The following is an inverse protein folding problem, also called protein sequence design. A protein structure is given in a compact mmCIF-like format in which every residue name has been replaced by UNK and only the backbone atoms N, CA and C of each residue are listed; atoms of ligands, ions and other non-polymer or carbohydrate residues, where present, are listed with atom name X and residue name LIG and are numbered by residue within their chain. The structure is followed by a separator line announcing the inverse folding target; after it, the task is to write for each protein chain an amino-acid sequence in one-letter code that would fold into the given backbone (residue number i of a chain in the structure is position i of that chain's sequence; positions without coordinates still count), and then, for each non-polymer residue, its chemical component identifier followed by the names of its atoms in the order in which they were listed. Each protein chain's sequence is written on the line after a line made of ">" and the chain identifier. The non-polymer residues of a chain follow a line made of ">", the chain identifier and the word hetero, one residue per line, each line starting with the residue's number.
data_IF_378342094064
#
_entry.id   IF_378342094064
#
_cell.length_a   1.000
_cell.length_b   1.000
_cell.length_c   1.000
_cell.angle_alpha   90.00
_cell.angle_beta   90.00
_cell.angle_gamma   90.00
#
_symmetry.space_group_name_H-M   'P 1'
#
loop_
_entity.id
_entity.type
_entity.pdbx_description
1 polymer ?
#
# COMPACT_ATOMS: atom_id res chain seq x y z
N UNK A 1 -24.56 45.03 12.02
CA UNK A 1 -23.93 44.00 12.55
C UNK A 1 -24.07 42.77 11.70
N UNK A 2 -23.96 42.32 10.87
CA UNK A 2 -24.04 41.62 9.58
C UNK A 2 -22.62 40.43 9.65
N UNK A 3 -22.91 39.34 10.06
CA UNK A 3 -21.33 38.62 10.19
C UNK A 3 -21.17 37.88 8.32
N UNK A 4 -20.07 38.39 8.04
CA UNK A 4 -19.73 37.64 7.06
C UNK A 4 -18.97 36.00 7.69
N UNK A 5 -19.86 34.71 7.28
CA UNK A 5 -19.03 33.54 7.36
C UNK A 5 -18.94 33.38 5.93
N UNK A 6 -17.58 33.32 5.25
CA UNK A 6 -16.93 32.67 4.68
C UNK A 6 -16.14 31.42 5.18
N UNK A 7 -17.12 29.85 4.62
CA UNK A 7 -16.83 28.79 4.61
C UNK A 7 -15.69 28.53 3.68
N UNK A 8 -14.98 28.14 4.63
CA UNK A 8 -13.71 27.85 3.13
C UNK A 8 -13.82 25.92 3.39
N UNK A 9 -14.70 26.03 2.45
CA UNK A 9 -14.27 24.33 1.72
C UNK A 9 -12.94 24.31 1.00
N UNK A 10 -12.26 23.38 1.58
CA UNK A 10 -11.18 22.75 1.41
C UNK A 10 -11.63 21.92 -0.03
N UNK A 11 -11.48 21.51 -1.06
CA UNK A 11 -12.00 20.78 -2.62
C UNK A 11 -11.58 19.33 -2.13
N UNK A 12 -11.80 18.35 -1.94
CA UNK A 12 -11.92 17.24 -1.86
C UNK A 12 -11.29 16.68 -3.32
N UNK A 13 -11.12 17.25 -4.19
CA UNK A 13 -11.03 17.14 -5.72
C UNK A 13 -9.48 17.00 -6.33
N UNK A 14 -8.50 17.08 -5.41
CA UNK A 14 -7.35 16.79 -5.85
C UNK A 14 -6.89 15.50 -5.59
N UNK A 15 -7.84 14.80 -5.36
CA UNK A 15 -7.55 13.57 -5.97
C UNK A 15 -7.97 12.71 -7.22
N UNK A 16 -8.75 13.75 -7.35
CA UNK A 16 -9.93 12.78 -8.54
C UNK A 16 -9.28 12.65 -10.14
N UNK A 17 -8.75 13.56 -10.30
CA UNK A 17 -7.53 13.62 -11.51
C UNK A 17 -6.55 12.45 -11.91
N UNK A 18 -6.44 11.89 -10.68
CA UNK A 18 -5.51 10.59 -11.12
C UNK A 18 -5.99 9.58 -11.39
N UNK A 19 -7.38 9.44 -11.26
CA UNK A 19 -8.19 8.09 -11.79
C UNK A 19 -8.17 8.29 -12.99
N UNK A 20 -8.14 8.49 -13.92
CA UNK A 20 -8.46 9.12 -15.28
C UNK A 20 -7.08 9.12 -16.53
N UNK A 21 -6.27 9.07 -16.11
CA UNK A 21 -4.77 8.98 -16.97
C UNK A 21 -4.60 7.51 -17.11
N UNK A 22 -5.45 7.17 -18.04
CA UNK A 22 -4.77 5.57 -19.11
C UNK A 22 -3.54 5.59 -19.30
N UNK A 23 -2.82 5.27 -19.06
CA UNK A 23 -1.73 4.17 -20.02
C UNK A 23 -1.44 4.92 -21.14
N UNK A 24 -0.99 6.05 -21.90
CA UNK A 24 -0.42 5.90 -23.44
C UNK A 24 0.72 4.76 -23.41
N UNK A 25 0.41 3.83 -24.42
CA UNK A 25 1.26 2.90 -24.40
C UNK A 25 2.39 3.04 -25.66
N UNK A 26 3.93 3.98 -25.11
CA UNK A 26 4.83 4.21 -26.10
C UNK A 26 6.05 3.60 -25.53
N UNK A 27 6.25 2.23 -26.03
CA UNK A 27 8.01 1.75 -25.86
C UNK A 27 7.83 0.54 -24.29
N UNK A 28 7.15 -0.39 -24.28
CA UNK A 28 7.37 -1.55 -23.81
C UNK A 28 8.25 -2.62 -24.97
N UNK A 29 9.45 -2.24 -25.29
CA UNK A 29 10.33 -2.99 -25.97
C UNK A 29 11.98 -3.15 -25.59
N UNK A 30 11.99 -3.58 -23.97
CA UNK A 30 13.36 -3.77 -23.59
C UNK A 30 12.96 -4.99 -22.71
N UNK A 31 14.03 -5.98 -23.04
CA UNK A 31 14.25 -7.21 -22.63
C UNK A 31 14.03 -7.70 -21.09
N UNK A 32 12.68 -8.30 -20.60
CA UNK A 32 12.48 -8.22 -18.94
C UNK A 32 13.85 -9.25 -18.44
N UNK A 33 14.83 -8.80 -17.76
CA UNK A 33 15.57 -9.77 -17.04
C UNK A 33 14.96 -10.54 -15.71
N UNK A 34 14.76 -11.45 -15.67
CA UNK A 34 14.43 -12.40 -14.39
C UNK A 34 13.72 -11.67 -12.90
N UNK A 35 14.94 -10.96 -13.07
CA UNK A 35 15.12 -9.66 -11.65
C UNK A 35 14.08 -8.87 -11.80
N UNK A 36 13.25 -8.61 -13.38
CA UNK A 36 12.56 -7.49 -13.14
C UNK A 36 10.76 -8.05 -12.47
N UNK A 37 10.81 -9.43 -12.85
CA UNK A 37 9.58 -9.81 -12.18
C UNK A 37 8.78 -10.13 -10.57
N UNK A 38 9.92 -9.60 -10.17
CA UNK A 38 9.88 -9.33 -8.52
C UNK A 38 10.10 -8.57 -8.01
N UNK A 39 9.23 -7.84 -6.64
CA UNK A 39 10.17 -6.72 -5.70
C UNK A 39 10.01 -7.54 -4.48
N UNK A 40 11.69 -7.58 -4.00
CA UNK A 40 11.70 -8.00 -2.71
C UNK A 40 11.00 -6.83 -1.76
N UNK A 41 10.44 -7.35 -0.27
CA UNK A 41 9.74 -6.19 0.73
C UNK A 41 10.39 -6.34 1.37
N UNK A 42 10.74 -5.55 2.76
CA UNK A 42 11.19 -5.40 4.02
C UNK A 42 10.40 -4.75 4.94
N UNK A 43 9.28 -5.07 5.73
CA UNK A 43 8.84 -3.55 6.42
C UNK A 43 8.84 -3.76 7.85
N UNK A 44 9.00 -2.43 8.50
CA UNK A 44 8.67 -3.16 10.01
C UNK A 44 7.57 -1.93 10.67
N UNK A 45 6.78 -2.39 11.50
CA UNK A 45 5.09 -1.74 12.48
C UNK A 45 4.93 -1.03 11.57
N UNK A 46 4.59 -1.56 10.05
CA UNK A 46 3.50 -1.31 9.45
C UNK A 46 1.53 -1.77 9.99
N UNK A 47 0.93 -0.74 9.20
CA UNK A 47 -0.23 -1.21 9.27
C UNK A 47 -1.04 -1.49 7.31
N UNK A 48 -1.49 -2.65 7.03
CA UNK A 48 -2.49 -3.19 5.96
C UNK A 48 -3.97 -2.22 6.40
N UNK A 49 -4.24 -1.33 6.00
CA UNK A 49 -5.71 -1.37 5.46
C UNK A 49 -6.77 -2.12 4.56
N UNK A 50 -7.24 -3.27 4.70
CA UNK A 50 -7.96 -3.56 3.30
C UNK A 50 -9.56 -3.65 4.00
N UNK A 51 -9.92 -2.42 3.11
CA UNK A 51 -11.56 -1.70 2.86
C UNK A 51 -12.10 -2.05 1.45
N UNK A 52 -12.52 -3.44 1.35
CA UNK A 52 -13.21 -3.52 0.51
C UNK A 52 -14.65 -3.82 0.54
N UNK A 53 -15.75 -3.81 -0.24
CA UNK A 53 -17.27 -4.51 -0.02
C UNK A 53 -17.16 -5.35 0.97
N UNK A 54 -16.49 -6.80 0.69
CA UNK A 54 -16.50 -7.86 1.50
C UNK A 54 -15.49 -8.08 2.22
N UNK A 55 -14.14 -7.04 2.56
CA UNK A 55 -13.38 -7.92 3.07
C UNK A 55 -13.05 -6.39 4.15
N UNK A 56 -13.47 -6.10 5.21
CA UNK A 56 -12.39 -5.11 6.44
C UNK A 56 -11.80 -5.69 7.48
N UNK A 57 -10.12 -5.27 7.00
CA UNK A 57 -9.10 -6.13 7.81
C UNK A 57 -7.98 -4.70 8.17
N UNK A 58 -7.91 -4.59 9.27
CA UNK A 58 -7.00 -4.04 9.93
C UNK A 58 -6.01 -4.86 10.44
N UNK A 59 -4.77 -5.09 9.30
CA UNK A 59 -3.43 -6.32 9.82
C UNK A 59 -2.46 -5.24 10.37
N UNK A 60 -2.29 -5.60 11.23
CA UNK A 60 -0.23 -4.89 11.90
C UNK A 60 0.51 -5.93 11.30
N UNK A 61 1.49 -5.47 10.77
CA UNK A 61 2.38 -6.06 10.69
C UNK A 61 3.77 -5.96 11.63
N UNK A 62 4.07 -6.18 12.85
CA UNK A 62 5.69 -5.84 13.40
C UNK A 62 6.58 -5.90 12.62
N UNK A 63 6.41 -6.73 11.96
CA UNK A 63 7.49 -6.82 10.60
C UNK A 63 7.10 -8.34 9.94
N UNK A 64 7.49 -7.94 8.32
CA UNK A 64 7.57 -8.82 7.56
C UNK A 64 8.96 -8.46 6.41
N UNK A 65 9.09 -9.70 5.96
CA UNK A 65 10.10 -9.80 4.47
C UNK A 65 8.75 -10.72 3.53
N UNK A 66 8.89 -10.20 1.84
CA UNK A 66 8.46 -10.82 1.21
C UNK A 66 8.86 -10.97 0.31
N UNK A 67 8.79 -12.10 -1.15
CA UNK A 67 8.77 -11.22 -2.41
C UNK A 67 7.26 -11.04 -3.02
N UNK A 68 6.87 -10.08 -3.75
CA UNK A 68 6.19 -10.10 -4.47
C UNK A 68 6.47 -10.34 -5.83
N UNK A 69 5.61 -11.14 -6.47
CA UNK A 69 5.53 -11.49 -8.22
C UNK A 69 4.73 -10.45 -8.86
N UNK A 70 4.96 -9.93 -9.70
CA UNK A 70 4.26 -9.40 -10.70
C UNK A 70 4.05 -10.05 -11.45
N UNK A 71 2.25 -9.78 -11.50
CA UNK A 71 1.39 -10.42 -12.76
C UNK A 71 1.41 -9.94 -13.73
N UNK A 72 1.41 -8.54 -13.78
CA UNK A 72 1.25 -7.67 -15.06
C UNK A 72 2.31 -7.53 -15.69
N UNK A 73 2.44 -7.68 -17.17
CA UNK A 73 3.43 -8.16 -18.10
C UNK A 73 3.80 -6.84 -18.45
N UNK A 74 2.85 -5.60 -19.10
CA UNK A 74 3.38 -3.75 -19.04
C UNK A 74 3.25 -2.91 -18.27
N UNK A 75 2.75 -3.11 -16.95
CA UNK A 75 2.75 -2.87 -16.25
C UNK A 75 3.21 -2.70 -14.86
N UNK A 76 3.74 -1.85 -13.96
CA UNK A 76 4.46 -1.94 -12.79
C UNK A 76 3.51 -2.35 -12.03
N UNK A 77 3.88 -3.44 -10.78
CA UNK A 77 3.15 -3.76 -9.48
C UNK A 77 2.83 -2.62 -8.80
N UNK A 78 0.81 -2.39 -8.40
CA UNK A 78 0.37 -1.66 -7.87
C UNK A 78 -0.33 -1.75 -6.43
N UNK A 79 0.70 -1.11 -5.27
CA UNK A 79 -0.05 -1.83 -3.85
C UNK A 79 -1.43 -1.30 -3.45
N UNK A 80 -2.12 -0.56 -4.32
CA UNK A 80 -3.69 -0.31 -4.49
C UNK A 80 -4.43 -1.16 -5.46
N UNK A 81 -3.74 -2.29 -6.22
CA UNK A 81 -4.28 -3.43 -6.81
C UNK A 81 -3.83 -4.78 -6.82
N UNK A 82 -4.25 -5.11 -5.36
CA UNK A 82 -3.94 -6.09 -4.58
C UNK A 82 -4.03 -7.75 -6.04
N UNK A 83 -4.70 -7.09 -7.41
CA UNK A 83 -4.36 -8.60 -8.27
C UNK A 83 -3.41 -8.11 -9.03
N UNK A 84 -2.69 -7.26 -9.15
CA UNK A 84 -1.34 -6.87 -10.27
C UNK A 84 -0.39 -7.90 -9.51
N UNK A 85 0.00 -8.53 -7.92
CA UNK A 85 0.74 -8.85 -7.92
C UNK A 85 0.54 -10.67 -7.25
N UNK A 86 1.44 -11.68 -6.71
CA UNK A 86 0.99 -12.37 -5.60
C UNK A 86 2.30 -12.27 -4.65
N UNK A 87 2.41 -13.22 -3.54
CA UNK A 87 2.95 -12.69 -2.47
C UNK A 87 3.56 -14.13 -2.12
N UNK A 88 4.92 -13.69 -2.08
CA UNK A 88 5.43 -15.12 -1.10
C UNK A 88 6.28 -14.69 -0.13
N UNK A 89 5.58 -14.42 0.73
CA UNK A 89 6.00 -14.72 2.53
C UNK A 89 7.31 -15.52 3.19
N UNK A 90 8.30 -14.96 2.85
CA UNK A 90 9.54 -15.28 3.58
C UNK A 90 9.53 -15.29 4.76
N UNK A 91 9.21 -14.50 5.76
CA UNK A 91 9.06 -14.63 7.10
C UNK A 91 8.41 -13.55 8.02
N UNK A 92 7.78 -13.58 8.60
CA UNK A 92 6.76 -12.34 9.23
C UNK A 92 5.57 -12.54 10.71
N UNK A 93 5.89 -11.30 11.11
CA UNK A 93 4.36 -11.73 11.97
C UNK A 93 3.41 -10.77 11.49
N UNK A 94 1.96 -11.40 11.25
CA UNK A 94 0.80 -10.82 11.22
C UNK A 94 -0.28 -10.65 12.67
N UNK A 95 -1.01 -9.47 12.50
CA UNK A 95 -1.65 -8.91 13.54
C UNK A 95 -2.93 -8.86 13.49
N UNK A 96 -4.13 -9.90 13.48
CA UNK A 96 -5.55 -9.30 13.39
C UNK A 96 -6.11 -8.98 14.28
N UNK A 97 -7.54 -8.10 14.47
CA UNK A 97 -8.70 -7.89 15.55
C UNK A 97 -9.65 -9.14 15.18
N UNK A 98 -10.18 -9.28 16.48
CA UNK A 98 -11.14 -10.35 16.49
C UNK A 98 -12.62 -9.65 15.87
N UNK A 99 -12.68 -8.45 15.80
CA UNK A 99 -13.94 -7.67 15.50
C UNK A 99 -13.86 -7.70 13.79
N UNK A 100 -12.34 -7.36 13.06
CA UNK A 100 -12.30 -7.56 12.28
C UNK A 100 -12.44 -8.69 11.34
N UNK A 101 -12.29 -9.57 11.80
CA UNK A 101 -12.05 -11.15 11.40
C UNK A 101 -13.95 -12.03 11.65
N UNK A 102 -14.06 -11.58 12.77
CA UNK A 102 -15.62 -11.66 12.88
C UNK A 102 -16.70 -11.27 11.32
N UNK A 103 -16.15 -9.68 11.13
CA UNK A 103 -17.31 -8.64 10.10
C UNK A 103 -16.71 -9.57 8.91
N UNK A 104 -15.45 -10.01 8.39
CA UNK A 104 -14.95 -10.87 7.48
C UNK A 104 -15.05 -11.93 7.16
N UNK A 105 -15.56 -12.89 8.37
CA UNK A 105 -15.76 -14.14 8.56
C UNK A 105 -17.11 -14.55 8.02
N UNK A 106 -18.08 -13.32 9.01
CA UNK A 106 -19.65 -13.26 8.60
C UNK A 106 -19.93 -13.55 7.28
N UNK A 107 -19.30 -11.60 6.31
CA UNK A 107 -19.34 -11.90 4.77
C UNK A 107 -19.07 -12.89 4.07
N UNK A 108 -18.08 -13.43 4.18
CA UNK A 108 -17.36 -14.86 3.57
C UNK A 108 -18.54 -15.94 3.63
N UNK A 109 -18.95 -16.16 5.08
CA UNK A 109 -19.71 -17.11 5.13
C UNK A 109 -21.12 -16.89 4.45
N UNK A 110 -21.35 -15.81 4.79
CA UNK A 110 -23.24 -15.62 4.36
C UNK A 110 -23.09 -15.85 2.02
N UNK A 111 -21.98 -14.87 2.02
CA UNK A 111 -22.06 -15.25 0.52
C UNK A 111 -21.75 -16.80 0.33
N UNK A 112 -21.41 -17.36 0.50
CA UNK A 112 -21.10 -18.81 0.41
C UNK A 112 -21.90 -19.98 0.91
N UNK A 113 -22.57 -19.36 2.01
CA UNK A 113 -24.09 -20.20 2.48
C UNK A 113 -25.28 -19.51 1.86
N UNK A 114 -25.35 -18.83 0.72
CA UNK A 114 -26.48 -18.16 0.39
C UNK A 114 -27.51 -17.42 1.45
N UNK A 115 -26.41 -16.94 2.50
CA UNK A 115 -27.17 -16.19 3.36
C UNK A 115 -27.96 -17.33 4.70
N UNK A 116 -27.45 -18.77 4.90
CA UNK A 116 -27.51 -19.70 5.67
C UNK A 116 -26.97 -19.63 6.68
N UNK A 117 -25.69 -18.83 7.30
CA UNK A 117 -25.08 -18.46 8.17
C UNK A 117 -25.04 -17.21 8.35
N UNK A 118 -25.06 -16.45 9.11
CA UNK A 118 -25.87 -14.87 9.92
C UNK A 118 -24.81 -13.94 10.33
N UNK A 119 -24.38 -14.73 11.07
CA UNK A 119 -23.29 -14.33 12.38
C UNK A 119 -22.28 -14.91 12.44
N UNK A 120 -20.97 -14.56 12.22
CA UNK A 120 -19.88 -15.29 12.79
C UNK A 120 -19.01 -14.33 13.97
N UNK A 121 -19.03 -14.79 15.07
CA UNK A 121 -18.63 -13.56 16.12
C UNK A 121 -17.74 -14.89 17.24
N UNK A 122 -16.34 -13.90 16.49
CA UNK A 122 -15.24 -14.88 17.08
C UNK A 122 -14.24 -13.88 18.31
N UNK A 123 -14.09 -14.39 18.80
CA UNK A 123 -13.67 -13.78 20.26
C UNK A 123 -12.13 -14.63 20.52
N UNK A 124 -10.90 -13.77 20.95
CA UNK A 124 -9.34 -14.14 20.96
C UNK A 124 -9.20 -14.18 22.67
N UNK A 125 -8.94 -14.97 22.85
CA UNK A 125 -8.09 -15.00 24.58
C UNK A 125 -7.16 -15.79 24.58
N UNK A 126 -6.28 -15.05 25.85
CA UNK A 126 -4.56 -15.37 25.55
C UNK A 126 -4.45 -17.09 25.91
N UNK A 127 -3.32 -17.82 25.23
CA UNK A 127 -3.38 -19.12 25.40
C UNK A 127 -3.83 -20.02 24.33
N UNK A 128 -3.92 -19.07 23.23
CA UNK A 128 -4.54 -19.72 21.95
C UNK A 128 -5.63 -19.97 21.83
N UNK A 129 -6.62 -19.66 22.47
CA UNK A 129 -7.69 -19.98 22.98
C UNK A 129 -8.76 -18.98 21.65
N UNK A 130 -9.52 -19.70 20.94
CA UNK A 130 -10.62 -19.15 20.39
C UNK A 130 -12.44 -19.69 20.58
N UNK A 131 -12.70 -18.12 20.83
CA UNK A 131 -14.64 -18.75 21.31
C UNK A 131 -14.54 -18.33 20.00
N UNK A 132 -15.51 -19.10 18.94
CA UNK A 132 -16.74 -18.83 18.14
C UNK A 132 -18.29 -19.13 18.19
N UNK A 133 -18.94 -18.45 18.04
CA UNK A 133 -20.72 -17.75 18.38
C UNK A 133 -20.88 -18.34 16.97
N UNK A 134 -21.75 -18.91 16.35
CA UNK A 134 -22.15 -18.81 14.98
C UNK A 134 -23.58 -19.24 14.50
N UNK A 135 -24.10 -18.27 13.94
CA UNK A 135 -25.59 -18.19 13.85
C UNK A 135 -26.10 -18.51 12.39
N UNK A 136 -27.08 -20.20 12.28
CA UNK A 136 -27.36 -20.49 11.52
C UNK A 136 -28.60 -20.24 11.09
N UNK A 137 -29.47 -19.68 10.33
CA UNK A 137 -30.79 -19.34 9.76
C UNK A 137 -31.05 -20.57 8.39
N UNK A 138 -31.82 -21.53 8.61
CA UNK A 138 -32.52 -21.68 7.67
C UNK A 138 -34.21 -21.60 7.80
N UNK A 139 -34.68 -23.09 8.32
CA UNK A 139 -36.00 -23.10 8.65
C UNK A 139 -36.03 -22.92 10.28
N UNK A 140 -35.18 -22.96 11.18
CA UNK A 140 -35.15 -22.71 12.15
C UNK A 140 -33.93 -22.29 12.48
N UNK A 141 -33.32 -21.09 14.09
CA UNK A 141 -32.25 -20.41 14.15
C UNK A 141 -31.45 -21.56 15.08
N UNK A 142 -30.13 -21.91 14.87
CA UNK A 142 -29.30 -22.49 15.49
C UNK A 142 -28.16 -21.27 15.93
N UNK A 143 -27.68 -21.70 16.72
CA UNK A 143 -26.67 -21.16 17.68
C UNK A 143 -26.20 -22.37 18.30
N UNK A 144 -24.83 -22.07 17.45
CA UNK A 144 -23.39 -23.02 17.10
C UNK A 144 -22.40 -22.35 18.03
N UNK A 145 -22.18 -22.33 19.10
CA UNK A 145 -20.77 -21.88 20.06
C UNK A 145 -19.94 -23.10 20.24
N UNK A 146 -18.43 -22.90 19.61
CA UNK A 146 -17.09 -23.52 19.28
C UNK A 146 -16.05 -22.59 20.12
N UNK A 147 -16.03 -23.13 21.76
CA UNK A 147 -14.58 -23.12 22.18
C UNK A 147 -13.28 -24.14 21.80
N UNK A 148 -12.09 -23.75 21.56
CA UNK A 148 -10.61 -24.62 21.42
C UNK A 148 -9.68 -23.77 21.16
N UNK A 149 -8.73 -24.74 21.04
CA UNK A 149 -7.18 -24.44 21.07
C UNK A 149 -7.00 -24.25 19.74
N UNK A 150 -6.33 -23.46 19.10
CA UNK A 150 -5.49 -23.25 17.89
C UNK A 150 -4.30 -23.56 18.08
N UNK A 151 -3.23 -24.08 17.32
CA UNK A 151 -1.87 -24.59 17.23
C UNK A 151 -1.50 -24.37 15.47
N UNK A 152 0.11 -23.38 15.45
CA UNK A 152 0.50 -24.10 13.88
C UNK A 152 0.37 -25.15 13.78
N UNK A 153 0.71 -26.01 12.74
CA UNK A 153 0.99 -27.27 12.54
C UNK A 153 1.64 -26.72 11.44
N UNK A 154 2.95 -27.01 12.00
CA UNK A 154 4.34 -27.10 10.98
C UNK A 154 4.44 -27.96 9.38
N UNK A 155 4.14 -29.33 10.27
CA UNK A 155 4.32 -30.30 8.75
C UNK A 155 3.44 -30.33 7.65
N UNK A 156 2.21 -29.35 7.49
CA UNK A 156 1.24 -28.99 6.38
C UNK A 156 1.20 -27.23 6.05
N UNK A 157 1.76 -26.83 7.45
CA UNK A 157 1.92 -25.03 6.90
C UNK A 157 0.26 -24.57 7.47
N UNK A 158 -0.48 -25.30 8.44
CA UNK A 158 -2.21 -24.88 8.27
C UNK A 158 -2.33 -24.60 9.98
N UNK A 159 -2.91 -23.43 10.21
CA UNK A 159 -3.60 -23.64 11.78
C UNK A 159 -4.96 -25.03 11.84
N UNK A 160 -4.00 -25.46 13.11
CA UNK A 160 -4.70 -26.88 13.27
C UNK A 160 -5.52 -25.98 14.82
N UNK A 161 -7.20 -25.98 14.80
CA UNK A 161 -8.10 -25.72 15.52
C UNK A 161 -8.44 -27.09 16.29
N UNK A 162 -8.38 -27.23 17.61
CA UNK A 162 -8.97 -28.62 18.03
C UNK A 162 -9.74 -27.73 19.31
N UNK A 163 -11.40 -28.18 19.13
CA UNK A 163 -12.76 -27.79 19.34
C UNK A 163 -12.35 -28.50 20.73
N UNK A 164 -12.34 -27.87 22.38
CA UNK A 164 -12.58 -28.40 23.38
C UNK A 164 -14.04 -28.40 23.74
N UNK A 165 -14.69 -27.45 23.60
CA UNK A 165 -16.16 -27.36 23.72
C UNK A 165 -17.03 -26.92 22.42
N UNK A 166 -18.27 -27.43 22.53
CA UNK A 166 -19.40 -27.66 21.33
C UNK A 166 -20.74 -27.54 21.97
N UNK A 167 -21.43 -26.03 22.55
CA UNK A 167 -22.39 -26.11 22.46
C UNK A 167 -23.83 -25.65 21.08
N UNK A 168 -24.51 -26.76 21.27
CA UNK A 168 -25.64 -26.11 19.94
C UNK A 168 -27.17 -25.86 21.05
N UNK A 169 -27.42 -24.78 20.25
CA UNK A 169 -28.50 -23.67 21.63
C UNK A 169 -28.07 -23.77 22.69
N UNK A 170 -27.05 -23.65 23.48
CA UNK A 170 -26.43 -24.01 24.91
C UNK A 170 -26.38 -25.81 25.32
N UNK A 171 -26.77 -26.24 24.49
CA UNK A 171 -26.67 -27.51 25.31
C UNK A 171 -25.50 -28.08 24.84
N UNK A 172 -24.30 -28.82 25.70
CA UNK A 172 -23.10 -28.94 25.31
C UNK A 172 -23.34 -30.33 24.87
N UNK A 173 -22.87 -30.41 23.57
CA UNK A 173 -23.03 -31.97 22.62
C UNK A 173 -21.22 -32.69 22.79
N UNK A 174 -20.25 -32.12 22.95
CA UNK A 174 -19.04 -32.79 22.49
C UNK A 174 -18.78 -33.99 23.77
N UNK A 175 -19.61 -33.55 24.87
CA UNK A 175 -19.27 -35.13 25.45
C UNK A 175 -20.17 -36.20 24.87
N UNK A 176 -21.16 -36.03 24.55
CA UNK A 176 -21.95 -37.01 23.63
C UNK A 176 -21.15 -37.83 22.35
N UNK A 177 -20.62 -36.91 21.80
CA UNK A 177 -19.53 -36.96 20.59
C UNK A 177 -19.15 -37.83 21.11
N UNK A 178 -18.08 -37.47 21.86
CA UNK A 178 -17.36 -38.25 22.60
C UNK A 178 -17.65 -39.85 22.89
N UNK A 179 -18.61 -39.85 24.04
CA UNK A 179 -19.39 -40.81 24.00
C UNK A 179 -19.57 -41.95 23.14
N UNK A 180 -19.97 -41.79 22.17
CA UNK A 180 -20.54 -41.97 20.84
C UNK A 180 -19.19 -42.89 19.66
N UNK A 181 -17.81 -41.88 20.37
CA UNK A 181 -16.86 -41.67 19.54
C UNK A 181 -17.29 -41.54 17.82
N UNK A 182 -18.19 -40.05 17.90
CA UNK A 182 -18.06 -39.60 16.93
C UNK A 182 -16.90 -38.39 16.64
N UNK A 183 -16.07 -38.59 15.69
CA UNK A 183 -15.34 -36.93 15.68
C UNK A 183 -15.82 -35.87 15.17
N UNK A 184 -15.56 -34.85 15.69
CA UNK A 184 -16.26 -33.79 15.07
C UNK A 184 -15.69 -33.40 13.41
N UNK A 185 -15.16 -34.07 12.64
CA UNK A 185 -14.92 -34.04 11.20
C UNK A 185 -16.33 -35.10 10.56
N UNK A 186 -16.48 -35.77 11.22
CA UNK A 186 -17.43 -36.92 10.86
C UNK A 186 -19.01 -36.42 11.14
N UNK A 187 -19.03 -34.99 12.16
CA UNK A 187 -20.74 -34.34 11.90
C UNK A 187 -20.59 -33.17 11.02
N UNK A 188 -19.28 -32.73 10.90
CA UNK A 188 -19.00 -31.27 10.42
C UNK A 188 -17.80 -31.48 8.98
N UNK A 189 -18.67 -32.51 8.14
CA UNK A 189 -17.50 -32.82 6.92
C UNK A 189 -17.27 -31.41 6.04
N UNK A 190 -16.49 -30.54 6.01
CA UNK A 190 -15.90 -29.18 5.77
C UNK A 190 -14.55 -29.43 5.24
N UNK A 191 -15.04 -29.83 3.65
CA UNK A 191 -13.39 -30.06 2.56
C UNK A 191 -13.82 -28.92 1.55
N UNK A 192 -12.86 -27.36 1.48
CA UNK A 192 -12.74 -27.00 0.50
C UNK A 192 -11.98 -27.55 -1.05
N UNK A 193 -12.48 -27.76 -1.64
CA UNK A 193 -11.98 -28.08 -2.79
C UNK A 193 -10.58 -26.99 -2.91
N UNK A 194 -10.26 -26.34 -2.68
CA UNK A 194 -9.02 -25.00 -2.52
C UNK A 194 -7.76 -25.59 -1.63
N UNK A 195 -8.71 -26.68 -0.62
CA UNK A 195 -7.59 -26.88 0.23
C UNK A 195 -7.36 -25.73 1.77
N UNK A 196 -8.27 -25.30 1.35
CA UNK A 196 -8.00 -23.66 2.92
C UNK A 196 -8.49 -23.84 4.03
N UNK A 197 -9.46 -25.10 3.99
CA UNK A 197 -10.28 -26.00 4.96
C UNK A 197 -10.73 -27.25 5.16
N UNK A 198 -10.12 -27.79 5.85
CA UNK A 198 -10.51 -29.30 5.76
C UNK A 198 -10.82 -29.81 7.77
N UNK A 199 -11.76 -30.05 7.92
CA UNK A 199 -11.77 -31.38 9.09
C UNK A 199 -10.93 -32.87 8.85
N UNK A 200 -10.47 -32.92 9.93
CA UNK A 200 -9.76 -34.22 10.33
C UNK A 200 -9.54 -34.69 11.72
N UNK A 201 -10.42 -35.85 11.73
CA UNK A 201 -10.61 -36.03 13.03
C UNK A 201 -11.17 -35.24 14.00
N UNK A 202 -10.69 -34.85 15.29
CA UNK A 202 -11.46 -33.94 16.28
C UNK A 202 -10.63 -32.40 15.59
N UNK A 203 -10.35 -32.54 14.75
CA UNK A 203 -9.21 -31.42 14.49
C UNK A 203 -9.69 -30.46 13.19
N UNK A 204 -9.70 -29.23 13.27
CA UNK A 204 -10.02 -28.13 11.61
C UNK A 204 -9.02 -27.37 11.07
N UNK A 205 -8.47 -27.78 10.07
CA UNK A 205 -7.30 -27.23 9.66
C UNK A 205 -7.59 -26.06 8.46
N UNK A 206 -7.32 -25.28 8.84
CA UNK A 206 -7.10 -24.30 7.58
C UNK A 206 -6.13 -23.33 7.41
N UNK A 207 -6.24 -22.60 6.25
CA UNK A 207 -4.78 -21.65 5.74
C UNK A 207 -4.85 -20.18 5.92
N UNK A 208 -5.18 -19.57 6.69
CA UNK A 208 -5.62 -17.99 6.33
C UNK A 208 -5.04 -17.30 5.14
N UNK A 209 -3.61 -17.89 4.77
CA UNK A 209 -2.89 -17.46 3.18
C UNK A 209 -3.96 -17.80 2.01
N UNK A 210 -4.83 -18.85 2.04
CA UNK A 210 -5.66 -19.70 0.73
C UNK A 210 -7.01 -18.91 0.97
N UNK A 211 -7.42 -17.81 2.09
CA UNK A 211 -9.08 -17.14 1.87
C UNK A 211 -8.84 -16.24 1.26
N UNK A 212 -7.69 -15.13 1.04
CA UNK A 212 -7.74 -14.12 0.45
C UNK A 212 -8.15 -14.64 -1.33
N UNK A 213 -8.79 -14.02 -2.10
CA UNK A 213 -8.77 -14.34 -3.08
C UNK A 213 -7.36 -13.47 -4.07
N UNK A 214 -7.30 -12.32 -4.04
CA UNK A 214 -6.36 -11.34 -4.25
C UNK A 214 -5.34 -10.54 -2.83
N UNK A 215 -4.12 -10.67 -2.93
CA UNK A 215 -3.38 -10.95 -3.50
C UNK A 215 -3.05 -12.97 -2.96
N UNK A 216 -2.97 -13.60 -3.73
CA UNK A 216 -2.44 -15.24 -3.38
C UNK A 216 -1.17 -15.01 -2.61
N UNK A 217 -1.59 -15.39 -1.36
CA UNK A 217 -0.54 -15.47 -0.57
C UNK A 217 0.20 -16.40 -0.19
N UNK A 218 1.36 -16.81 -0.55
CA UNK A 218 2.51 -17.76 0.40
C UNK A 218 3.08 -17.95 1.24
N UNK A 219 3.31 -18.81 2.22
CA UNK A 219 4.04 -18.65 3.05
C UNK A 219 3.79 -19.98 4.42
N UNK A 220 4.48 -20.24 4.64
CA UNK A 220 4.33 -21.41 5.95
C UNK A 220 4.05 -20.93 7.37
N UNK A 221 2.72 -21.14 7.82
CA UNK A 221 2.85 -20.97 9.12
C UNK A 221 3.62 -21.65 9.82
N UNK A 222 4.16 -20.68 10.68
CA UNK A 222 5.17 -21.49 11.88
C UNK A 222 4.69 -22.04 13.16
N UNK A 223 3.76 -20.42 13.62
CA UNK A 223 3.22 -20.30 15.00
C UNK A 223 1.81 -19.24 15.08
N UNK A 224 1.53 -19.50 15.85
CA UNK A 224 -0.01 -18.41 16.96
C UNK A 224 0.37 -18.42 17.86
N UNK A 225 0.03 -16.99 18.20
CA UNK A 225 -0.32 -16.81 19.63
C UNK A 225 -1.74 -15.66 19.71
N UNK A 226 -2.24 -15.92 20.58
CA UNK A 226 -3.44 -15.11 20.85
C UNK A 226 -3.57 -14.48 22.06
N UNK A 227 -3.82 -13.10 22.04
CA UNK A 227 -4.14 -12.59 22.93
C UNK A 227 -5.41 -12.13 23.30
N UNK A 228 -5.90 -11.10 24.27
CA UNK A 228 -7.61 -10.38 24.49
C UNK A 228 -7.45 -9.58 23.29
N UNK A 229 -8.78 -10.51 22.86
CA UNK A 229 -9.01 -9.42 21.21
C UNK A 229 -8.10 -9.42 19.98
N UNK A 230 -7.16 -9.78 20.10
CA UNK A 230 -6.52 -10.26 18.93
C UNK A 230 -5.73 -11.87 18.49
N UNK A 231 -5.39 -12.16 17.33
CA UNK A 231 -4.75 -13.32 16.96
C UNK A 231 -3.11 -12.47 16.10
N UNK A 232 -1.90 -12.94 16.74
CA UNK A 232 -0.45 -12.66 15.75
C UNK A 232 -0.20 -14.55 14.94
N UNK A 233 -0.17 -14.24 13.89
CA UNK A 233 0.30 -15.22 13.28
C UNK A 233 1.91 -15.04 12.68
N UNK A 234 2.29 -16.13 12.96
CA UNK A 234 4.05 -16.25 12.16
C UNK A 234 4.00 -17.04 11.29
N UNK A 235 4.86 -16.53 10.41
CA UNK A 235 5.18 -17.50 8.99
C UNK A 235 6.68 -17.12 8.98
N UNK A 236 7.58 -18.28 8.41
CA UNK A 236 8.23 -18.00 7.58
C UNK A 236 9.84 -18.90 8.84
N UNK A 237 9.17 -19.27 9.85
CA UNK A 237 10.15 -19.50 11.03
C UNK A 237 10.16 -18.73 11.89
N UNK A 238 9.64 -18.24 12.90
CA UNK A 238 9.73 -17.41 13.86
C UNK A 238 8.14 -17.61 14.57
N UNK A 239 9.14 -17.25 16.10
CA UNK A 239 8.17 -17.63 17.32
C UNK A 239 7.77 -15.83 17.44
N UNK A 240 6.64 -16.00 17.18
CA UNK A 240 5.26 -14.70 17.87
C UNK A 240 5.41 -14.22 19.41
N UNK A 241 5.98 -15.40 20.17
CA UNK A 241 5.96 -15.33 21.26
C UNK A 241 7.07 -14.44 22.02
N UNK A 242 8.50 -14.05 20.98
CA UNK A 242 9.11 -13.51 21.51
C UNK A 242 9.15 -11.82 21.51
N UNK A 243 8.76 -11.12 23.00
CA UNK A 243 8.01 -10.15 23.48
C UNK A 243 9.59 -9.16 23.20
N UNK A 244 10.52 -9.63 23.39
CA UNK A 244 11.92 -9.13 23.18
C UNK A 244 12.00 -8.41 21.36
N UNK A 245 12.01 -9.15 20.41
CA UNK A 245 12.09 -9.21 19.37
C UNK A 245 10.37 -7.99 18.97
N UNK A 246 9.51 -8.65 19.15
CA UNK A 246 8.16 -7.30 19.15
C UNK A 246 8.42 -5.71 19.85
N UNK A 247 8.86 -6.25 20.83
CA UNK A 247 9.46 -4.59 21.55
C UNK A 247 10.68 -3.73 20.65
N UNK A 248 11.77 -5.13 20.02
CA UNK A 248 12.61 -3.98 19.09
C UNK A 248 11.99 -3.35 18.54
N UNK A 249 10.79 -3.99 17.72
CA UNK A 249 10.32 -3.92 16.20
C UNK A 249 9.36 -2.47 16.77
N UNK A 250 8.50 -2.31 17.74
CA UNK A 250 8.09 -0.86 18.57
C UNK A 250 9.04 0.12 18.51
N UNK A 251 10.33 -0.21 18.80
CA UNK A 251 11.32 1.08 19.06
C UNK A 251 12.37 1.39 17.87
N UNK A 252 12.00 0.53 17.17
CA UNK A 252 13.14 1.03 15.89
C UNK A 252 11.79 2.17 14.79
N UNK A 253 12.59 2.08 13.53
CA UNK A 253 12.19 2.93 12.66
C UNK A 253 11.26 2.29 11.88
N UNK A 254 10.05 2.99 11.81
CA UNK A 254 8.93 1.99 11.13
C UNK A 254 9.52 2.69 9.83
N UNK A 255 9.84 1.17 8.86
CA UNK A 255 9.85 1.58 7.61
C UNK A 255 9.33 0.58 6.22
N UNK A 256 9.14 0.75 5.06
CA UNK A 256 8.89 -0.25 4.12
C UNK A 256 10.22 0.20 3.08
N UNK A 257 11.31 -1.01 3.20
CA UNK A 257 11.94 -0.88 1.59
C UNK A 257 11.27 -2.16 0.87
N UNK A 258 11.70 -1.84 -0.62
CA UNK A 258 11.14 -1.95 -1.81
C UNK A 258 12.44 -2.39 -2.87
N UNK A 259 12.96 -3.70 -2.84
CA UNK A 259 14.44 -4.08 -3.67
C UNK A 259 14.28 -4.87 -5.10
N UNK A 260 14.42 -4.37 -6.51
CA UNK A 260 14.51 -5.34 -7.33
C UNK A 260 12.95 -4.63 -8.16
N UNK A 261 12.35 -5.33 -9.51
CA UNK A 261 10.99 -5.44 -10.17
C UNK A 261 10.80 -3.68 -10.24
N UNK A 262 9.53 -3.49 -10.92
CA UNK A 262 9.32 -1.85 -11.26
C UNK A 262 7.87 -2.16 -10.17
N UNK A 263 7.78 -0.73 -9.92
CA UNK A 263 6.70 -0.72 -8.59
C UNK A 263 6.05 0.89 -8.76
N UNK A 264 4.58 1.24 -9.05
CA UNK A 264 3.88 1.56 -8.32
C UNK A 264 3.56 1.94 -7.44
N UNK A 265 4.44 3.22 -7.03
CA UNK A 265 3.78 3.54 -5.65
C UNK A 265 3.77 5.21 -5.53
N UNK A 266 2.00 5.04 -5.15
CA UNK A 266 1.58 6.49 -5.06
C UNK A 266 1.93 7.30 -6.14
N UNK A 267 1.57 6.70 -7.17
CA UNK A 267 1.53 7.09 -8.47
C UNK A 267 2.82 7.19 -9.08
N UNK A 268 4.08 7.32 -8.67
CA UNK A 268 5.90 7.16 -9.13
C UNK A 268 5.95 5.98 -9.53
N UNK A 269 6.21 5.53 -10.72
CA UNK A 269 6.81 4.86 -11.18
C UNK A 269 7.96 4.62 -11.11
N UNK A 270 8.60 3.46 -10.01
CA UNK A 270 9.86 3.09 -9.72
C UNK A 270 10.35 1.94 -10.29
N UNK A 271 11.39 2.22 -11.40
CA UNK A 271 12.02 1.08 -12.23
C UNK A 271 13.53 0.48 -11.65
N UNK A 272 13.31 -0.40 -11.49
CA UNK A 272 14.40 -1.53 -10.47
C UNK A 272 14.76 -0.94 -9.47
N UNK A 273 13.26 -1.34 -8.23
CA UNK A 273 13.49 -0.34 -7.51
C UNK A 273 14.36 -0.48 -6.38
N UNK A 274 14.79 0.50 -5.87
CA UNK A 274 15.54 0.12 -4.53
C UNK A 274 15.00 1.50 -3.91
N UNK A 275 14.26 1.50 -2.65
CA UNK A 275 13.45 2.69 -2.73
C UNK A 275 13.41 2.04 -0.55
N UNK A 276 14.28 3.04 0.34
CA UNK A 276 13.27 2.84 1.61
C UNK A 276 12.83 4.04 2.30
N UNK A 277 11.02 3.93 2.42
CA UNK A 277 10.42 4.77 3.04
C UNK A 277 10.45 4.62 4.08
N UNK A 278 10.71 5.50 5.55
CA UNK A 278 10.74 5.88 6.44
C UNK A 278 9.18 6.71 7.20
N UNK A 279 8.87 6.23 7.90
CA UNK A 279 7.78 6.96 8.76
C UNK A 279 7.81 8.49 9.42
N UNK A 280 7.56 9.63 9.23
CA UNK A 280 8.16 10.61 9.76
C UNK A 280 7.88 11.17 10.91
N UNK A 281 6.60 10.27 11.18
CA UNK A 281 5.37 10.22 12.45
C UNK A 281 5.69 8.69 13.51
N UNK A 282 6.33 8.42 13.73
CA UNK A 282 6.73 6.93 14.13
C UNK A 282 6.01 6.69 15.25
N UNK A 283 4.90 7.58 15.68
CA UNK A 283 4.23 7.24 17.21
C UNK A 283 2.71 6.01 16.45
N UNK A 284 2.76 5.77 15.49
CA UNK A 284 1.85 5.15 14.84
C UNK A 284 2.55 4.02 14.29
N UNK A 285 1.69 2.48 13.76
CA UNK A 285 2.37 1.91 13.04
C UNK A 285 2.16 2.85 11.47
N UNK A 286 3.13 2.17 10.61
CA UNK A 286 3.00 2.92 9.21
C UNK A 286 2.08 2.45 8.10
N UNK A 287 1.24 3.60 7.96
CA UNK A 287 0.10 3.16 7.05
C UNK A 287 0.64 2.92 5.79
N UNK A 288 0.87 2.27 4.77
CA UNK A 288 1.40 2.18 3.43
C UNK A 288 0.49 3.02 2.39
N UNK A 289 -0.67 2.91 2.55
CA UNK A 289 -1.99 2.92 1.51
C UNK A 289 -2.53 4.54 1.43
N UNK A 290 -2.82 4.40 2.50
CA UNK A 290 -4.18 5.91 3.29
C UNK A 290 -3.18 7.12 3.68
N UNK A 291 -1.92 6.94 4.00
CA UNK A 291 -1.33 8.34 4.38
C UNK A 291 -0.11 9.07 3.67
N UNK A 292 -0.09 9.30 2.83
CA UNK A 292 1.08 10.08 1.75
C UNK A 292 1.66 10.77 3.07
N UNK A 293 1.45 11.79 3.67
CA UNK A 293 1.66 12.40 4.52
C UNK A 293 2.97 12.30 5.13
N UNK A 294 2.66 11.23 5.78
CA UNK A 294 3.79 10.72 6.68
C UNK A 294 5.28 9.86 6.21
N UNK A 295 5.16 9.90 4.84
CA UNK A 295 5.81 8.93 3.79
C UNK A 295 7.10 9.71 3.75
N UNK A 296 8.73 9.90 4.34
CA UNK A 296 9.68 10.14 3.93
C UNK A 296 10.75 9.67 3.33
N UNK A 297 10.70 9.59 1.74
CA UNK A 297 11.63 9.04 1.26
C UNK A 297 13.26 9.14 1.19
N UNK A 298 13.63 8.15 2.29
CA UNK A 298 15.44 8.44 2.74
C UNK A 298 16.50 7.81 2.03
N UNK A 299 16.25 6.82 1.38
CA UNK A 299 16.71 6.05 0.55
C UNK A 299 16.64 6.05 -1.38
N UNK A 300 17.30 5.95 -2.40
CA UNK A 300 16.62 4.91 -3.24
C UNK A 300 16.71 6.33 -4.27
N UNK A 301 15.75 5.38 -5.92
CA UNK A 301 15.49 6.48 -6.73
C UNK A 301 14.09 6.87 -7.27
N UNK A 302 13.42 7.49 -7.37
CA UNK A 302 12.07 7.75 -8.12
C UNK A 302 12.27 8.24 -9.55
N UNK A 303 11.53 8.17 -10.12
CA UNK A 303 11.57 8.22 -11.62
C UNK A 303 10.39 8.75 -11.99
N UNK A 304 10.29 9.92 -12.21
CA UNK A 304 8.60 10.93 -11.84
C UNK A 304 8.34 11.04 -13.10
N UNK A 305 7.17 10.93 -14.45
CA UNK A 305 7.22 10.82 -15.31
C UNK A 305 6.75 12.22 -15.92
N UNK A 306 7.22 12.88 -17.44
CA UNK A 306 6.79 14.16 -17.85
C UNK A 306 5.07 14.85 -17.57
N UNK A 307 4.32 13.68 -17.58
CA UNK A 307 3.06 13.94 -17.65
C UNK A 307 1.92 14.57 -16.17
N UNK A 308 3.47 14.22 -15.02
CA UNK A 308 3.22 14.45 -13.71
C UNK A 308 3.77 15.53 -13.64
N UNK A 309 5.28 16.35 -14.02
CA UNK A 309 5.72 17.52 -14.09
C UNK A 309 4.85 18.23 -14.26
N UNK A 310 4.29 18.08 -15.91
CA UNK A 310 3.80 18.79 -16.49
C UNK A 310 2.35 19.41 -15.97
N UNK A 311 1.52 18.48 -14.82
CA UNK A 311 0.39 18.35 -14.01
C UNK A 311 0.92 19.59 -12.81
N UNK A 312 1.81 19.21 -12.32
CA UNK A 312 1.99 19.79 -11.19
C UNK A 312 2.53 21.01 -10.91
N UNK A 313 3.12 21.27 -12.28
CA UNK A 313 3.48 22.79 -12.65
C UNK A 313 1.88 23.50 -13.39
N UNK A 314 1.09 23.06 -13.80
CA UNK A 314 -0.11 23.50 -14.30
C UNK A 314 -0.84 24.12 -13.16
N UNK A 315 -0.69 23.31 -11.49
CA UNK A 315 -1.72 23.47 -11.03
C UNK A 315 -0.99 24.39 -10.23
N UNK A 316 0.56 24.31 -9.65
CA UNK A 316 0.90 25.23 -9.13
C UNK A 316 1.13 26.77 -9.93
N UNK A 317 0.36 26.82 -10.76
CA UNK A 317 0.63 28.32 -11.94
C UNK A 317 -0.70 28.62 -11.43
N UNK A 318 -1.85 27.52 -11.62
CA UNK A 318 -2.81 28.08 -11.44
C UNK A 318 -3.75 28.89 -12.49
N UNK A 319 -5.24 29.23 -12.67
CA UNK A 319 -5.60 30.15 -13.40
C UNK A 319 -5.75 31.53 -13.41
N UNK A 320 -4.26 32.01 -11.97
CA UNK A 320 -4.02 33.48 -11.72
C UNK A 320 -2.90 33.63 -12.34
N UNK A 321 -1.74 32.82 -12.50
CA UNK A 321 -0.30 33.13 -13.08
C UNK A 321 -0.83 33.62 -14.47
N UNK A 322 0.98 34.65 -14.40
CA UNK A 322 1.14 35.54 -15.19
C UNK A 322 1.36 34.26 -16.54
N UNK A 323 1.37 33.08 -16.04
CA UNK A 323 1.24 32.30 -17.45
C UNK A 323 0.60 31.25 -18.13
N UNK A 324 -0.63 31.84 -19.03
CA UNK A 324 -1.92 30.99 -19.58
C UNK A 324 -0.99 29.86 -21.24
N UNK A 325 -1.99 29.20 -21.07
CA UNK A 325 -2.01 28.03 -21.91
C UNK A 325 -1.08 27.21 -22.00
N UNK A 326 -0.42 26.79 -21.06
CA UNK A 326 0.34 25.98 -20.58
C UNK A 326 0.75 24.84 -21.53
N UNK A 327 1.91 24.48 -21.92
CA UNK A 327 2.17 22.96 -22.66
C UNK A 327 3.79 22.89 -22.10
N UNK A 328 4.13 21.41 -21.46
CA UNK A 328 5.13 21.07 -21.27
C UNK A 328 5.79 19.73 -21.79
N UNK A 329 6.94 19.68 -22.43
CA UNK A 329 7.25 18.49 -23.12
C UNK A 329 8.43 18.01 -22.69
N UNK A 330 9.26 17.01 -22.30
CA UNK A 330 10.52 16.59 -22.35
C UNK A 330 11.10 15.98 -23.44
N UNK A 331 11.22 16.43 -24.99
CA UNK A 331 11.80 15.74 -26.23
C UNK A 331 13.64 16.28 -25.61
N UNK A 332 14.06 14.65 -25.74
CA UNK A 332 15.61 14.69 -25.35
C UNK A 332 16.12 14.65 -23.68
N UNK A 333 14.72 14.35 -22.78
CA UNK A 333 15.69 14.33 -21.53
C UNK A 333 15.75 16.12 -21.03
N UNK A 334 15.31 17.04 -22.16
CA UNK A 334 15.31 18.51 -21.78
C UNK A 334 13.65 19.47 -21.61
N UNK A 335 13.54 19.80 -20.18
CA UNK A 335 12.01 20.33 -20.52
C UNK A 335 11.98 21.67 -21.05
N UNK A 336 10.46 21.49 -21.82
CA UNK A 336 10.52 22.54 -22.88
C UNK A 336 8.85 23.06 -21.83
N UNK A 337 8.98 24.42 -22.03
CA UNK A 337 7.56 25.00 -21.78
C UNK A 337 7.38 25.68 -23.01
N UNK A 338 6.21 25.62 -23.29
CA UNK A 338 5.27 26.66 -23.93
C UNK A 338 4.16 27.43 -22.94
N UNK A 339 4.04 29.04 -22.61
CA UNK A 339 3.28 29.61 -22.25
C UNK A 339 2.79 30.71 -22.86
N UNK A 340 1.98 31.56 -22.40
CA UNK A 340 1.81 33.19 -23.00
C UNK A 340 1.51 34.00 -21.47
N UNK A 341 2.97 34.70 -21.39
CA UNK A 341 2.94 35.60 -20.82
C UNK A 341 1.42 37.09 -21.12
N UNK A 342 1.32 37.28 -20.18
CA UNK A 342 -0.07 38.52 -19.69
C UNK A 342 -1.21 37.98 -20.24
N UNK A 343 -0.76 37.01 -20.64
CA UNK A 343 -2.48 36.24 -21.69
C UNK A 343 -2.09 36.60 -23.51
N UNK A 344 -0.95 37.41 -23.27
CA UNK A 344 -1.24 37.39 -25.18
C UNK A 344 0.11 37.61 -25.92
N UNK A 345 1.49 37.33 -24.99
CA UNK A 345 2.90 36.97 -25.49
C UNK A 345 3.01 35.72 -25.08
N UNK A 346 2.96 35.20 -26.13
CA UNK A 346 3.50 33.52 -26.61
C UNK A 346 5.51 33.67 -26.40
N UNK A 347 5.21 32.89 -25.50
CA UNK A 347 7.09 32.25 -24.81
C UNK A 347 7.32 30.64 -24.70
N UNK A 348 8.62 30.69 -25.44
CA UNK A 348 8.94 29.38 -25.53
C UNK A 348 10.47 29.42 -24.40
N UNK A 349 10.47 28.21 -23.86
CA UNK A 349 11.33 28.01 -22.60
C UNK A 349 12.27 26.72 -22.51
N UNK A 350 13.31 26.44 -22.21
CA UNK A 350 14.05 25.19 -22.07
C UNK A 350 14.29 25.75 -20.19
N UNK A 351 14.32 24.33 -19.61
CA UNK A 351 14.25 23.54 -18.67
C UNK A 351 15.66 22.74 -18.38
N UNK A 352 16.14 23.26 -17.59
CA UNK A 352 17.63 22.24 -16.80
C UNK A 352 16.87 21.95 -15.62
N UNK A 353 17.29 20.35 -15.41
CA UNK A 353 16.81 19.49 -13.98
C UNK A 353 18.17 19.28 -13.06
N UNK A 354 18.35 19.90 -12.24
CA UNK A 354 19.68 19.61 -11.46
C UNK A 354 19.32 19.56 -9.68
N UNK A 355 20.56 19.43 -9.14
CA UNK A 355 20.25 19.19 -7.49
C UNK A 355 21.11 20.70 -7.33
N UNK A 356 20.60 21.36 -6.44
CA UNK A 356 20.64 22.66 -5.80
C UNK A 356 21.74 22.32 -4.42
N UNK A 357 22.13 23.45 -4.27
CA UNK A 357 22.94 23.02 -3.11
C UNK A 357 23.12 22.57 -1.68
N UNK A 358 21.63 23.02 -1.50
CA UNK A 358 20.72 22.59 -0.32
C UNK A 358 20.10 20.96 -0.33
N UNK A 359 20.15 20.38 -1.78
CA UNK A 359 19.74 19.06 -2.02
C UNK A 359 18.55 19.10 -2.51
N UNK A 360 17.53 20.44 -2.53
CA UNK A 360 16.70 20.31 -3.61
C UNK A 360 16.53 20.43 -5.23
N UNK A 361 15.64 19.82 -5.53
CA UNK A 361 14.86 20.00 -6.87
C UNK A 361 15.60 21.33 -7.50
N UNK A 362 16.74 21.50 -8.67
CA UNK A 362 16.88 23.07 -9.11
C UNK A 362 16.46 22.65 -10.66
N UNK A 363 15.24 23.71 -11.01
CA UNK A 363 15.04 24.05 -11.98
C UNK A 363 15.76 25.16 -12.54
N UNK A 364 16.73 25.10 -13.63
CA UNK A 364 17.07 26.29 -14.51
C UNK A 364 16.55 26.81 -15.88
N UNK A 365 16.24 28.18 -16.01
CA UNK A 365 15.59 28.38 -17.28
C UNK A 365 16.69 28.59 -18.29
N UNK A 366 16.64 27.92 -19.02
CA UNK A 366 17.52 28.31 -20.35
C UNK A 366 17.12 28.83 -22.06
N UNK A 367 17.72 29.51 -22.81
CA UNK A 367 17.17 29.88 -24.31
C UNK A 367 15.35 30.58 -24.49
N UNK A 368 15.44 31.17 -22.97
CA UNK A 368 13.73 31.87 -23.32
C UNK A 368 13.72 32.45 -24.64
N UNK A 369 12.72 32.45 -25.13
CA UNK A 369 11.96 33.36 -26.16
C UNK A 369 10.86 33.89 -26.06
N UNK A 370 10.73 35.20 -26.48
CA UNK A 370 9.22 35.89 -26.65
C UNK A 370 8.89 35.49 -28.35
N UNK A 371 7.89 35.74 -28.66
CA UNK A 371 7.35 35.53 -29.97
C UNK A 371 7.89 33.98 -31.11
N UNK A 372 8.61 33.04 -30.19
CA UNK A 372 9.81 32.12 -30.88
C UNK A 372 10.79 32.81 -31.23
N UNK A 373 11.29 34.25 -31.58
CA UNK A 373 12.22 34.54 -31.65
C UNK A 373 13.19 35.63 -31.12
N UNK A 374 12.57 36.38 -30.27
CA UNK A 374 12.79 37.11 -29.26
C UNK A 374 14.06 36.96 -28.38
N UNK A 375 15.13 36.76 -27.72
CA UNK A 375 15.52 35.97 -26.65
C UNK A 375 15.25 37.00 -25.17
N UNK A 376 14.94 36.30 -24.25
CA UNK A 376 14.23 36.92 -23.34
C UNK A 376 15.45 37.30 -22.33
N UNK A 377 15.65 38.16 -21.21
CA UNK A 377 16.74 37.66 -20.36
C UNK A 377 16.74 37.13 -19.26
N UNK A 378 17.63 36.31 -18.77
CA UNK A 378 17.68 35.19 -18.14
C UNK A 378 17.49 35.63 -16.55
N UNK A 379 17.31 36.90 -16.50
CA UNK A 379 16.59 37.75 -15.04
C UNK A 379 15.29 37.48 -14.84
N UNK A 380 14.72 37.87 -16.11
CA UNK A 380 13.17 37.76 -16.44
C UNK A 380 12.69 36.32 -16.33
N UNK A 381 13.35 35.47 -17.11
CA UNK A 381 12.49 34.16 -16.95
C UNK A 381 12.86 33.42 -15.67
N UNK A 382 13.82 33.65 -14.77
CA UNK A 382 14.22 33.52 -13.62
C UNK A 382 13.00 33.67 -12.20
N UNK A 383 12.84 35.27 -12.43
CA UNK A 383 11.98 35.91 -11.83
C UNK A 383 10.27 35.59 -11.75
N UNK A 384 10.14 35.05 -13.16
CA UNK A 384 9.08 34.78 -13.45
C UNK A 384 9.19 33.35 -13.28
N UNK A 385 10.03 31.93 -13.20
CA UNK A 385 9.92 30.68 -12.43
C UNK A 385 9.99 30.62 -10.98
N UNK A 386 10.09 31.83 -10.39
CA UNK A 386 10.59 32.47 -9.03
C UNK A 386 9.20 32.31 -8.34
N UNK A 387 8.10 33.81 -8.79
CA UNK A 387 6.65 33.85 -8.61
C UNK A 387 5.91 32.59 -8.54
N UNK A 388 6.30 31.90 -9.57
CA UNK A 388 5.25 30.87 -10.01
C UNK A 388 5.65 29.30 -9.04
N UNK A 389 6.50 29.28 -8.53
CA UNK A 389 7.03 27.83 -8.12
C UNK A 389 7.14 28.17 -6.55
N UNK A 390 7.32 29.27 -6.00
CA UNK A 390 7.23 29.39 -4.78
C UNK A 390 8.68 28.91 -4.15
N UNK A 391 9.49 29.40 -4.72
CA UNK A 391 10.98 28.68 -4.53
C UNK A 391 12.17 29.26 -4.03
N UNK A 392 13.47 29.00 -3.93
CA UNK A 392 14.19 30.11 -3.81
C UNK A 392 15.31 30.10 -5.08
N UNK A 393 16.25 31.11 -4.96
CA UNK A 393 17.01 31.21 -5.86
C UNK A 393 18.45 30.53 -5.42
N UNK A 394 18.91 29.46 -6.29
CA UNK A 394 20.44 28.73 -6.04
C UNK A 394 20.66 29.52 -7.59
N UNK A 395 21.94 29.92 -7.67
CA UNK A 395 22.59 30.57 -8.50
C UNK A 395 21.52 30.84 -9.73
N UNK A 396 22.10 30.22 -10.57
CA UNK A 396 21.32 30.54 -12.10
C UNK A 396 19.55 29.93 -12.15
N UNK A 397 19.46 29.15 -11.10
CA UNK A 397 18.08 28.23 -11.21
C UNK A 397 17.37 28.89 -9.70
N UNK A 398 16.17 28.56 -9.81
CA UNK A 398 15.14 28.50 -8.29
C UNK A 398 15.07 26.92 -8.26
N UNK A 399 15.49 26.54 -6.65
CA UNK A 399 15.20 25.42 -6.13
C UNK A 399 13.26 25.30 -6.21
N UNK A 400 12.83 24.23 -6.30
CA UNK A 400 11.68 23.65 -6.12
C UNK A 400 11.44 22.32 -4.83
N UNK A 401 10.64 22.78 -3.85
CA UNK A 401 10.40 21.91 -2.94
C UNK A 401 9.42 20.33 -3.25
N UNK A 402 10.18 19.41 -3.92
CA UNK A 402 9.23 18.38 -4.26
C UNK A 402 8.36 17.95 -3.47
N UNK A 403 8.63 18.56 -2.04
CA UNK A 403 6.97 18.07 -1.12
C UNK A 403 5.45 18.71 -1.23
N UNK A 404 5.73 19.79 -1.77
CA UNK A 404 5.03 20.73 -2.37
C UNK A 404 4.04 20.35 -3.71
N UNK A 405 5.68 19.73 -4.75
CA UNK A 405 5.09 19.46 -6.11
C UNK A 405 4.09 18.01 -5.89
N UNK A 406 4.35 17.21 -4.99
CA UNK A 406 4.23 15.84 -5.42
C UNK A 406 3.46 15.27 -3.68
N UNK A 407 3.43 16.00 -2.77
CA UNK A 407 3.27 15.59 -1.71
C UNK A 407 3.70 14.46 -0.75
N UNK A 408 4.97 14.41 -1.04
CA UNK A 408 5.97 13.36 -1.10
C UNK A 408 7.52 14.07 -0.79
N UNK A 409 6.90 13.75 0.71
CA UNK A 409 8.61 14.21 1.55
C UNK A 409 9.64 13.02 0.94
N UNK A 410 10.97 14.21 0.66
CA UNK A 410 11.99 13.47 0.44
C UNK A 410 13.54 13.79 1.20
N UNK A 411 14.17 12.99 1.54
CA UNK A 411 15.68 13.37 2.07
C UNK A 411 16.12 14.01 1.20
N UNK A 412 17.30 15.09 1.32
CA UNK A 412 17.64 15.68 -0.27
C UNK A 412 18.58 14.98 -1.07
N UNK A 413 18.20 15.47 -2.34
CA UNK A 413 18.91 14.46 -3.21
C UNK A 413 20.53 14.50 -3.08
N UNK A 414 20.70 13.26 -4.08
CA UNK A 414 22.46 12.90 -4.37
C UNK A 414 22.49 13.41 -6.05
N UNK A 415 21.47 13.24 -6.94
CA UNK A 415 21.36 13.74 -8.18
C UNK A 415 19.93 13.86 -8.78
N UNK A 416 20.16 14.29 -9.64
CA UNK A 416 19.03 14.68 -10.59
C UNK A 416 19.58 14.29 -11.93
N UNK A 417 18.67 13.66 -13.04
CA UNK A 417 19.21 12.95 -14.24
C UNK A 417 17.98 12.88 -15.18
N UNK A 418 18.04 12.92 -16.17
CA UNK A 418 16.92 13.05 -17.38
C UNK A 418 16.59 12.27 -18.06
N UNK A 419 15.88 11.18 -18.07
CA UNK A 419 15.87 9.74 -19.53
C UNK A 419 14.62 9.85 -20.18
N UNK A 420 14.31 9.69 -21.73
CA UNK A 420 13.29 9.31 -22.13
C UNK A 420 11.99 10.20 -21.79
N UNK A 421 11.98 11.22 -21.58
CA UNK A 421 10.96 12.05 -20.70
C UNK A 421 10.25 11.50 -19.51
N UNK A 422 11.69 11.39 -18.66
CA UNK A 422 11.61 11.13 -17.41
C UNK A 422 12.12 12.10 -16.66
N UNK A 423 11.98 12.60 -15.35
CA UNK A 423 12.97 12.99 -14.02
C UNK A 423 13.66 11.56 -13.58
N UNK A 424 14.72 11.37 -13.16
CA UNK A 424 15.16 10.52 -12.09
C UNK A 424 15.85 11.52 -10.95
N UNK A 425 15.36 11.26 -9.47
CA UNK A 425 15.54 11.26 -8.91
C UNK A 425 16.71 10.41 -7.61
N UNK A 426 17.49 10.69 -7.08
CA UNK A 426 18.06 9.86 -6.36
C UNK A 426 18.46 10.32 -5.25
N UNK A 427 17.78 9.99 -4.04
CA UNK A 427 18.36 10.25 -2.60
C UNK A 427 19.29 9.73 -1.88
#
# INVERSE_FOLDING_TARGET
>A
MATNNNKLTGDANSYSVFKNMGYTQQNATNVRNASDNFTSVDAQNIVIKVDDPDIKLNIKVPYFSADLYDKTPNDPLDFKDFKSFDVSLKKGLVTVGDKDLSYTATKAAADATKNVVRNIDINFAPGNVIDAKIKVKKFITLNLDIEGQAHANPVNNMVRFTPDKIKLNGVSIKGLLDFFHIKVGEVVKIHDSKGSLFTSGDSIYFNPTKFLKAPHIEGGITSIATEQGSITVGVGGEDPNNKAKQKLAANSENYLALRGGNVNFSGFNLLHTDLKLIDGTPQDPFDIINDPSKKVITQGQVTIPQEFIATALKQKMGAGSSMKDMSFSMPNGQGKLKASMWGFLPISLDLNFGKASTGELKVTPGNGRAFGFIPLPNSILRSTLLKETDGKIDGQGVTIDLDKLADLKTSPLQSVTTEQGKLILKM
#
